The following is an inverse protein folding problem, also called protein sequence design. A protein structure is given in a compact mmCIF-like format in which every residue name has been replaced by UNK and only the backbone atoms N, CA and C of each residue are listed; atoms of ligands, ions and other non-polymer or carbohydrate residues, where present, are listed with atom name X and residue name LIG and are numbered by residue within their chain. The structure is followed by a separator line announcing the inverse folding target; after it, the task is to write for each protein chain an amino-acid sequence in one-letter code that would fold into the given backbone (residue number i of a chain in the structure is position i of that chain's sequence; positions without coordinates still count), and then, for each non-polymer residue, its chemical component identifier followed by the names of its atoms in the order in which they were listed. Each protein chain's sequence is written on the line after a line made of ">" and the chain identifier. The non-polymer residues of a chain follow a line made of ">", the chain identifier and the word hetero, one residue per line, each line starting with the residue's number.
data_IF_498163527171
#
_entry.id   IF_498163527171
#
_cell.length_a   1.000
_cell.length_b   1.000
_cell.length_c   1.000
_cell.angle_alpha   90.00
_cell.angle_beta   90.00
_cell.angle_gamma   90.00
#
_symmetry.space_group_name_H-M   'P 1'
#
loop_
_entity.id
_entity.type
_entity.pdbx_description
1 polymer ?
#
# COMPACT_ATOMS: atom_id res chain seq x y z
N UNK A 1 31.46 -4.17 -32.52
CA UNK A 1 31.19 -2.61 -32.75
C UNK A 1 29.94 -2.39 -32.11
N UNK A 2 29.15 -0.97 -32.46
CA UNK A 2 27.72 -1.15 -31.57
C UNK A 2 26.64 -1.20 -32.25
N UNK A 3 25.68 -2.09 -31.79
CA UNK A 3 24.36 -2.75 -32.42
C UNK A 3 23.56 -2.14 -32.10
N UNK A 4 22.34 -1.96 -33.04
CA UNK A 4 20.91 -1.09 -32.67
C UNK A 4 19.89 -2.20 -32.07
N UNK A 5 19.82 -1.88 -31.38
CA UNK A 5 18.67 -2.70 -30.19
C UNK A 5 17.48 -2.09 -29.28
N UNK A 6 16.36 -2.33 -29.55
CA UNK A 6 15.04 -1.98 -29.20
C UNK A 6 14.89 -2.21 -27.77
N UNK A 7 14.55 -0.70 -27.13
CA UNK A 7 14.76 -0.97 -25.78
C UNK A 7 13.49 -0.23 -24.67
N UNK A 8 13.04 -1.02 -24.15
CA UNK A 8 11.52 -0.47 -23.23
C UNK A 8 11.86 -0.54 -21.70
N UNK A 9 11.55 0.39 -21.48
CA UNK A 9 11.45 0.50 -19.64
C UNK A 9 10.43 0.53 -19.09
N UNK A 10 10.03 -0.69 -18.43
CA UNK A 10 8.88 -1.01 -17.58
C UNK A 10 8.88 -1.18 -16.37
N UNK A 11 8.31 -0.46 -15.26
CA UNK A 11 8.13 -1.10 -14.11
C UNK A 11 9.04 -0.88 -13.30
N UNK A 12 10.40 -0.16 -13.90
CA UNK A 12 11.58 -0.34 -13.18
C UNK A 12 12.52 -1.83 -13.70
N UNK A 13 12.06 -1.91 -14.47
CA UNK A 13 13.23 -3.28 -15.80
C UNK A 13 13.50 -2.28 -16.82
N UNK A 14 14.39 -2.10 -17.60
CA UNK A 14 14.86 -2.13 -18.43
C UNK A 14 15.23 -3.59 -19.38
N UNK A 15 14.07 -3.77 -20.76
CA UNK A 15 14.09 -4.65 -21.06
C UNK A 15 14.91 -4.52 -22.93
N UNK A 16 15.95 -5.38 -23.12
CA UNK A 16 16.35 -5.22 -24.48
C UNK A 16 15.78 -6.39 -25.84
N UNK A 17 15.62 -6.02 -27.22
CA UNK A 17 15.13 -7.09 -28.01
C UNK A 17 15.73 -6.87 -29.44
N UNK A 18 15.37 -7.84 -30.04
CA UNK A 18 16.61 -7.89 -31.51
C UNK A 18 15.84 -6.72 -32.74
N UNK A 19 14.54 -6.28 -32.11
CA UNK A 19 13.49 -5.35 -33.40
C UNK A 19 12.49 -5.43 -32.07
N UNK A 20 11.26 -4.05 -32.51
CA UNK A 20 10.19 -3.72 -31.70
C UNK A 20 9.20 -4.63 -32.29
N UNK A 21 9.53 -5.61 -32.97
CA UNK A 21 8.43 -6.67 -33.61
C UNK A 21 8.42 -7.86 -32.68
N UNK A 22 9.52 -7.98 -31.96
CA UNK A 22 10.46 -8.73 -31.06
C UNK A 22 9.96 -8.78 -29.61
N UNK A 23 9.12 -7.94 -29.26
CA UNK A 23 8.67 -7.69 -28.03
C UNK A 23 7.42 -8.90 -27.24
N UNK A 24 7.31 -9.28 -28.64
CA UNK A 24 6.02 -10.12 -28.49
C UNK A 24 6.80 -11.46 -28.26
N UNK A 25 7.82 -11.80 -28.73
CA UNK A 25 8.82 -12.93 -28.73
C UNK A 25 9.68 -13.50 -27.19
N UNK A 26 9.62 -12.33 -26.79
CA UNK A 26 10.65 -12.43 -25.18
C UNK A 26 12.04 -11.26 -25.31
N UNK A 27 12.02 -11.23 -23.99
CA UNK A 27 13.28 -10.48 -24.03
C UNK A 27 14.43 -10.94 -24.03
N UNK A 28 15.94 -10.33 -25.11
CA UNK A 28 17.19 -10.90 -24.46
C UNK A 28 17.41 -10.94 -23.75
N UNK A 29 17.33 -9.60 -22.77
CA UNK A 29 17.71 -9.87 -21.10
C UNK A 29 16.77 -8.39 -20.87
N UNK A 30 16.68 -8.59 -19.35
CA UNK A 30 16.31 -7.17 -18.95
C UNK A 30 17.45 -6.51 -17.86
N UNK A 31 17.35 -5.63 -17.27
CA UNK A 31 18.28 -5.03 -16.21
C UNK A 31 17.33 -4.36 -15.35
N UNK A 32 16.94 -4.57 -13.99
CA UNK A 32 16.37 -3.89 -12.59
C UNK A 32 17.40 -2.63 -12.30
N UNK A 33 16.56 -1.64 -12.87
CA UNK A 33 16.66 -0.34 -12.27
C UNK A 33 17.29 0.00 -10.95
N UNK A 34 16.90 -0.67 -9.86
CA UNK A 34 16.68 -0.56 -8.86
C UNK A 34 18.66 -0.78 -8.40
N UNK A 35 18.94 -2.12 -8.74
CA UNK A 35 20.42 -2.66 -8.84
C UNK A 35 21.22 -1.93 -9.69
N UNK A 36 21.08 -0.98 -10.49
CA UNK A 36 21.69 -0.46 -11.84
C UNK A 36 22.36 1.06 -11.36
N UNK A 37 23.67 1.28 -11.75
CA UNK A 37 24.36 2.51 -11.21
C UNK A 37 24.30 2.85 -12.90
N UNK A 38 23.86 4.39 -13.10
CA UNK A 38 23.81 4.89 -14.52
C UNK A 38 24.87 5.91 -14.52
N UNK A 39 26.22 5.55 -15.17
CA UNK A 39 27.27 6.45 -15.10
C UNK A 39 26.79 7.52 -16.85
N UNK A 40 27.17 8.68 -16.80
CA UNK A 40 27.22 9.66 -17.93
C UNK A 40 28.51 9.83 -18.45
N UNK A 41 29.02 9.43 -19.64
CA UNK A 41 29.64 9.77 -20.01
C UNK A 41 30.15 11.27 -20.44
N UNK A 42 31.58 12.25 -19.89
CA UNK A 42 31.45 13.22 -19.46
C UNK A 42 31.60 13.81 -21.26
N UNK A 43 32.64 13.41 -21.89
CA UNK A 43 33.08 13.77 -23.57
C UNK A 43 31.93 13.54 -24.78
N UNK A 44 31.11 12.54 -24.79
CA UNK A 44 30.22 12.14 -25.56
C UNK A 44 28.79 11.74 -24.83
N UNK A 45 28.24 13.34 -25.75
CA UNK A 45 26.68 12.84 -24.99
C UNK A 45 25.67 12.26 -25.85
N UNK A 46 26.10 11.53 -26.85
CA UNK A 46 25.37 10.11 -26.72
C UNK A 46 25.37 8.95 -25.92
N UNK A 47 26.41 8.78 -25.12
CA UNK A 47 26.66 7.77 -24.22
C UNK A 47 26.30 7.93 -23.07
N UNK A 48 26.15 6.68 -22.84
CA UNK A 48 25.81 6.04 -20.95
C UNK A 48 25.84 5.19 -20.83
N UNK A 49 26.35 4.12 -19.99
CA UNK A 49 26.91 3.06 -19.11
C UNK A 49 25.83 2.62 -18.02
N UNK A 50 25.40 1.64 -17.98
CA UNK A 50 24.60 0.92 -16.88
C UNK A 50 25.19 0.02 -16.39
N UNK A 51 25.49 -0.15 -14.95
CA UNK A 51 26.29 -1.02 -14.24
C UNK A 51 25.48 -1.67 -13.77
N UNK A 52 25.53 -2.81 -13.41
CA UNK A 52 25.34 -3.94 -11.97
C UNK A 52 26.63 -4.47 -11.67
N UNK A 53 26.55 -3.61 -10.27
CA UNK A 53 27.83 -4.48 -9.45
C UNK A 53 27.50 -5.67 -8.78
N UNK A 54 28.58 -6.50 -9.24
CA UNK A 54 28.71 -7.80 -9.41
C UNK A 54 28.41 -8.83 -10.29
N UNK A 55 27.76 -8.11 -11.67
CA UNK A 55 27.09 -8.71 -12.29
C UNK A 55 27.86 -8.70 -13.83
N UNK A 56 27.34 -7.39 -14.50
CA UNK A 56 27.29 -6.97 -15.77
C UNK A 56 27.55 -5.22 -16.09
N UNK A 57 28.36 -5.21 -16.86
CA UNK A 57 28.26 -3.80 -17.18
C UNK A 57 28.04 -3.69 -19.15
N UNK A 58 27.06 -2.75 -19.09
CA UNK A 58 26.75 -2.34 -20.20
C UNK A 58 26.49 -1.00 -20.88
N UNK A 59 27.36 -0.92 -22.16
CA UNK A 59 27.76 0.08 -22.85
C UNK A 59 26.00 0.59 -23.95
N UNK A 60 25.73 2.07 -23.82
CA UNK A 60 24.94 2.35 -24.68
C UNK A 60 24.81 3.19 -25.56
N UNK A 61 24.53 3.58 -26.50
CA UNK A 61 24.96 4.73 -27.14
C UNK A 61 23.39 5.25 -27.64
N UNK A 62 22.87 6.44 -27.39
CA UNK A 62 21.97 6.97 -27.72
C UNK A 62 21.70 7.44 -29.30
N UNK A 63 20.79 7.84 -29.80
CA UNK A 63 20.86 8.14 -31.96
C UNK A 63 21.18 9.86 -31.64
N UNK A 64 21.05 10.34 -30.65
CA UNK A 64 21.68 11.73 -30.12
C UNK A 64 21.62 12.31 -29.01
N UNK A 65 21.97 13.19 -28.76
CA UNK A 65 21.71 14.10 -26.92
C UNK A 65 20.84 13.92 -26.51
N UNK A 66 19.48 14.82 -27.81
CA UNK A 66 18.23 14.70 -26.94
C UNK A 66 17.71 13.29 -26.32
N UNK A 67 17.97 12.45 -27.15
CA UNK A 67 17.26 11.00 -26.68
C UNK A 67 18.07 10.95 -25.52
N UNK A 68 19.10 10.93 -25.70
CA UNK A 68 20.52 10.25 -24.57
C UNK A 68 19.29 10.91 -23.25
N UNK A 69 19.43 12.10 -22.80
CA UNK A 69 18.74 12.88 -21.93
C UNK A 69 16.97 12.37 -21.77
N UNK A 70 17.01 12.26 -22.62
CA UNK A 70 15.23 10.98 -22.66
C UNK A 70 15.45 9.96 -21.62
N UNK A 71 15.79 9.22 -22.30
CA UNK A 71 17.02 7.96 -21.16
C UNK A 71 17.08 7.84 -20.15
N UNK A 72 17.84 8.97 -19.88
CA UNK A 72 18.58 8.96 -18.77
C UNK A 72 17.39 9.81 -17.87
N UNK A 73 16.67 10.64 -17.96
CA UNK A 73 15.55 10.93 -16.55
C UNK A 73 14.77 9.54 -16.81
N UNK A 74 14.30 8.91 -17.86
CA UNK A 74 13.13 8.29 -17.30
C UNK A 74 14.02 6.74 -16.57
N UNK A 75 14.87 6.34 -16.45
CA UNK A 75 16.24 5.17 -16.29
C UNK A 75 16.17 6.24 -14.64
N UNK A 76 16.63 7.13 -14.09
CA UNK A 76 16.69 7.86 -12.64
C UNK A 76 15.44 8.05 -12.48
N UNK A 77 14.47 7.92 -12.96
CA UNK A 77 12.78 8.72 -12.03
C UNK A 77 12.72 7.15 -11.66
N UNK A 78 12.55 6.16 -12.86
CA UNK A 78 12.49 4.87 -12.77
C UNK A 78 13.49 4.24 -11.20
N UNK A 79 14.56 4.57 -11.71
CA UNK A 79 15.07 4.09 -10.31
C UNK A 79 14.93 4.77 -8.80
N UNK A 80 14.39 6.06 -9.01
CA UNK A 80 14.00 6.69 -8.11
C UNK A 80 12.44 6.37 -7.32
N UNK A 81 11.61 5.81 -8.01
CA UNK A 81 10.70 5.21 -8.21
C UNK A 81 10.84 3.94 -7.25
N UNK A 82 11.43 3.37 -7.59
CA UNK A 82 11.45 1.90 -7.01
C UNK A 82 11.95 2.11 -5.52
N UNK A 83 12.33 2.97 -4.92
CA UNK A 83 12.79 3.53 -4.12
C UNK A 83 11.68 4.17 -3.23
N UNK A 84 10.73 4.82 -3.75
CA UNK A 84 9.67 5.20 -3.64
C UNK A 84 8.24 4.72 -2.96
N UNK A 85 8.03 3.23 -4.13
CA UNK A 85 7.14 2.11 -3.57
C UNK A 85 7.41 1.30 -2.52
N UNK A 86 9.14 1.07 -2.11
CA UNK A 86 8.85 0.76 -0.58
C UNK A 86 8.08 1.40 0.35
N UNK A 87 8.58 3.10 0.18
CA UNK A 87 7.89 3.47 1.21
C UNK A 87 6.36 3.64 1.20
N UNK A 88 5.96 3.96 -0.11
CA UNK A 88 4.32 4.00 -0.12
C UNK A 88 3.84 2.75 0.03
N UNK A 89 4.01 1.40 0.19
CA UNK A 89 3.96 0.12 0.36
C UNK A 89 3.70 0.57 2.07
N UNK A 90 5.04 0.73 2.90
CA UNK A 90 5.20 0.76 3.84
C UNK A 90 4.31 1.99 4.94
N UNK A 91 4.16 2.74 4.27
CA UNK A 91 3.04 4.03 4.23
C UNK A 91 1.70 3.31 4.59
N UNK A 92 1.42 2.45 2.98
CA UNK A 92 -0.39 2.41 3.58
C UNK A 92 -0.20 0.96 4.86
N UNK A 93 0.58 0.39 4.26
CA UNK A 93 0.40 -0.84 5.77
C UNK A 93 0.56 -0.40 7.32
N UNK A 94 1.44 0.94 7.04
CA UNK A 94 1.35 1.60 8.86
C UNK A 94 0.15 2.50 8.87
N UNK A 95 -0.42 2.82 7.92
CA UNK A 95 -1.68 3.41 7.96
C UNK A 95 -2.84 2.25 8.60
N UNK A 96 -2.73 1.70 8.00
CA UNK A 96 -4.19 0.67 7.79
C UNK A 96 -3.44 0.11 9.00
N UNK A 97 -2.84 -0.59 9.37
CA UNK A 97 -2.13 -0.94 10.77
C UNK A 97 -2.36 -0.12 12.07
N UNK A 98 -2.32 1.03 11.66
CA UNK A 98 -2.88 2.16 13.13
C UNK A 98 -4.41 2.44 13.26
N UNK A 99 -4.96 2.42 11.68
CA UNK A 99 -6.91 2.43 11.80
C UNK A 99 -7.35 1.17 12.80
N UNK A 100 -6.50 -0.23 12.40
CA UNK A 100 -7.03 -1.65 12.86
C UNK A 100 -6.73 -1.33 14.73
N UNK A 101 -5.73 -0.58 15.35
CA UNK A 101 -5.87 -0.93 16.36
C UNK A 101 -6.30 0.22 16.77
N UNK A 102 -7.12 1.46 16.31
CA UNK A 102 -8.43 2.41 16.87
C UNK A 102 -9.08 1.47 16.78
N UNK A 103 -10.11 1.13 15.57
CA UNK A 103 -10.72 0.45 15.62
C UNK A 103 -11.42 -0.94 16.87
N UNK A 104 -10.25 -1.56 17.09
CA UNK A 104 -9.96 -2.66 18.14
C UNK A 104 -10.10 -1.99 18.93
N UNK A 105 -9.45 -0.85 19.48
CA UNK A 105 -9.33 -0.05 20.84
C UNK A 105 -11.48 0.27 20.87
N UNK A 106 -12.23 0.87 20.14
CA UNK A 106 -13.18 1.12 20.36
C UNK A 106 -14.28 0.12 20.40
N UNK A 107 -14.19 -1.37 19.61
CA UNK A 107 -14.60 -2.92 19.75
C UNK A 107 -14.47 -3.33 20.82
N UNK A 108 -13.21 -2.93 22.31
CA UNK A 108 -12.96 -3.22 23.53
C UNK A 108 -13.95 -2.23 24.01
N UNK A 109 -13.82 -1.07 24.15
CA UNK A 109 -14.91 -0.03 24.87
C UNK A 109 -16.69 -0.43 24.44
N UNK A 110 -16.67 -1.06 23.60
CA UNK A 110 -17.95 -1.42 23.29
C UNK A 110 -18.14 -2.85 23.83
N UNK A 111 -17.39 -3.45 23.46
CA UNK A 111 -17.44 -5.16 24.62
C UNK A 111 -17.80 -4.48 26.31
N UNK A 112 -17.40 -3.38 27.12
CA UNK A 112 -17.67 -3.08 28.14
C UNK A 112 -18.55 -2.32 28.16
N UNK A 113 -19.14 -1.44 27.56
CA UNK A 113 -20.31 -0.72 27.33
C UNK A 113 -21.60 -1.75 27.49
N UNK A 114 -21.50 -2.99 26.25
CA UNK A 114 -22.22 -3.46 26.51
C UNK A 114 -22.59 -4.38 27.61
N UNK A 115 -21.52 -4.85 28.20
CA UNK A 115 -21.79 -5.57 29.43
C UNK A 115 -22.47 -4.74 30.46
N UNK A 116 -21.81 -3.70 30.75
CA UNK A 116 -22.96 -2.90 31.62
C UNK A 116 -23.73 -2.20 31.39
N UNK A 117 -24.45 -1.75 30.08
CA UNK A 117 -25.54 -1.96 29.73
C UNK A 117 -26.04 -3.09 30.21
N UNK A 118 -26.20 -4.37 29.74
CA UNK A 118 -26.76 -5.95 30.41
C UNK A 118 -26.77 -6.37 31.58
N UNK A 119 -26.32 -5.32 32.15
CA UNK A 119 -26.09 -5.74 33.92
C UNK A 119 -27.06 -5.00 34.03
N UNK A 120 -27.14 -3.48 33.89
CA UNK A 120 -28.16 -2.63 33.92
C UNK A 120 -29.60 -2.84 33.91
N UNK A 121 -29.90 -3.49 32.45
CA UNK A 121 -31.31 -4.30 32.44
C UNK A 121 -31.59 -5.52 32.86
N UNK A 122 -30.37 -6.32 33.30
CA UNK A 122 -30.64 -7.87 34.48
C UNK A 122 -30.92 -7.00 35.92
N UNK A 123 -30.68 -5.86 36.22
CA UNK A 123 -30.87 -5.35 37.68
C UNK A 123 -32.21 -5.24 37.76
N UNK A 124 -32.90 -4.59 36.85
CA UNK A 124 -34.05 -4.04 36.23
C UNK A 124 -35.01 -5.48 36.36
N UNK A 125 -34.69 -6.13 35.82
CA UNK A 125 -35.76 -7.82 35.77
C UNK A 125 -35.47 -8.65 37.41
N UNK A 126 -34.47 -8.49 37.78
CA UNK A 126 -34.00 -9.35 39.64
C UNK A 126 -34.63 -8.63 40.49
N UNK A 127 -34.94 -7.11 40.64
CA UNK A 127 -35.55 -6.51 41.73
C UNK A 127 -36.93 -7.15 42.22
N UNK A 128 -36.73 -7.70 42.81
CA UNK A 128 -37.72 -8.92 44.04
C UNK A 128 -38.87 -8.20 44.72
N UNK A 129 -40.02 -7.95 45.21
CA UNK A 129 -41.21 -7.72 45.77
C UNK A 129 -41.16 -6.57 46.65
N UNK A 130 -40.22 -5.66 47.12
CA UNK A 130 -40.32 -4.47 47.80
C UNK A 130 -40.36 -3.13 47.69
N UNK A 131 -39.83 -2.80 46.48
CA UNK A 131 -40.30 -1.06 46.14
C UNK A 131 -40.58 -1.19 44.72
N UNK A 132 -41.43 -0.32 44.38
CA UNK A 132 -42.15 0.12 43.28
C UNK A 132 -41.83 0.07 41.83
N UNK A 133 -42.76 -0.50 41.07
CA UNK A 133 -41.75 -1.26 39.53
C UNK A 133 -41.06 -0.12 38.65
N UNK A 134 -39.69 -0.52 38.21
CA UNK A 134 -38.85 0.13 37.36
C UNK A 134 -40.04 1.51 36.46
N UNK A 135 -40.36 2.13 35.97
CA UNK A 135 -41.06 2.87 35.15
C UNK A 135 -40.67 1.99 34.30
N UNK A 136 -41.70 1.49 33.20
CA UNK A 136 -41.56 1.44 31.83
C UNK A 136 -40.75 1.97 30.70
N UNK A 137 -40.54 3.59 31.20
CA UNK A 137 -39.94 4.39 30.40
C UNK A 137 -38.13 3.79 30.51
N UNK A 138 -37.88 4.16 31.67
CA UNK A 138 -36.03 3.35 31.99
C UNK A 138 -35.48 2.04 31.59
N UNK A 139 -36.68 1.44 31.35
CA UNK A 139 -36.36 -0.04 30.76
C UNK A 139 -36.39 0.36 29.34
N UNK A 140 -37.03 1.04 28.43
CA UNK A 140 -37.34 0.74 27.26
C UNK A 140 -35.85 2.27 26.74
N UNK A 141 -35.85 3.26 27.48
CA UNK A 141 -34.32 3.70 27.46
C UNK A 141 -33.23 2.52 27.29
N UNK A 142 -32.67 2.12 28.03
CA UNK A 142 -31.69 0.97 28.77
C UNK A 142 -31.39 -0.10 27.33
N UNK A 143 -32.85 -0.31 26.82
CA UNK A 143 -33.10 -1.38 25.33
C UNK A 143 -32.91 -0.71 24.50
N UNK A 144 -32.97 0.68 24.22
CA UNK A 144 -32.70 1.45 23.06
C UNK A 144 -31.10 1.84 23.32
N UNK A 145 -30.87 2.05 23.88
CA UNK A 145 -29.32 2.50 24.32
C UNK A 145 -28.30 1.32 23.78
N UNK A 146 -28.75 0.26 24.88
CA UNK A 146 -28.62 -1.34 24.08
C UNK A 146 -27.83 -1.55 22.67
N UNK A 147 -29.42 -1.13 21.83
CA UNK A 147 -29.44 -1.77 20.45
C UNK A 147 -28.61 -0.76 19.70
N UNK A 148 -28.63 0.87 20.14
CA UNK A 148 -27.40 1.72 19.37
C UNK A 148 -26.04 1.54 19.69
N UNK A 149 -25.64 0.89 20.39
CA UNK A 149 -24.26 0.49 20.95
C UNK A 149 -24.21 -1.24 20.23
N UNK A 150 -25.16 -1.85 20.07
CA UNK A 150 -24.95 -2.93 19.34
C UNK A 150 -24.58 -2.54 17.59
N UNK A 151 -25.26 -2.06 17.19
CA UNK A 151 -25.16 -1.42 15.41
C UNK A 151 -23.75 -0.48 15.46
N UNK A 152 -23.80 -0.05 16.71
CA UNK A 152 -22.09 0.70 16.56
C UNK A 152 -21.40 -0.52 16.06
N UNK A 153 -21.13 -1.19 17.33
CA UNK A 153 -20.03 -2.62 17.47
C UNK A 153 -20.39 -2.57 16.24
N UNK A 154 -21.10 -3.73 15.70
CA UNK A 154 -21.25 -4.34 14.30
C UNK A 154 -21.09 -3.12 13.22
N UNK A 155 -21.40 -2.33 13.49
CA UNK A 155 -20.29 -1.46 12.20
C UNK A 155 -18.83 -1.66 12.50
N UNK A 156 -18.56 -1.06 13.45
CA UNK A 156 -16.87 -0.75 13.64
C UNK A 156 -16.20 -2.39 13.32
N UNK A 157 -17.31 -3.65 13.40
CA UNK A 157 -16.57 -4.86 13.60
C UNK A 157 -16.28 -4.97 12.02
N UNK A 158 -17.34 -4.67 11.35
CA UNK A 158 -17.47 -5.07 9.45
C UNK A 158 -16.84 -4.07 8.70
N UNK A 159 -16.03 -2.89 9.41
CA UNK A 159 -15.18 -2.01 9.16
C UNK A 159 -13.80 -2.62 9.14
N UNK A 160 -13.31 -3.25 10.24
CA UNK A 160 -12.20 -4.04 10.43
C UNK A 160 -12.14 -5.36 9.75
N UNK A 161 -13.48 -6.39 9.54
CA UNK A 161 -12.73 -7.16 8.32
C UNK A 161 -12.49 -6.82 7.09
N UNK A 162 -13.11 -5.68 6.74
CA UNK A 162 -12.71 -5.05 5.41
C UNK A 162 -11.21 -4.17 5.33
N UNK A 163 -10.70 -4.23 5.98
CA UNK A 163 -9.53 -3.59 6.08
C UNK A 163 -8.28 -4.96 6.03
#
# INVERSE_FOLDING_TARGET
>A
GWQPRWFVLDNGILSYYDSQDDVCKGSKGSIKMAVCEIKVHATDNTRMELIIPGEQHFYMKAVNAAERQRWLVALWSAKACLADTRTKKEKEISETNESLKTKMSELRLYCDLLMQQVHTIQEFVHHDETRSPPSIENMNEASSLLSATCNTFITTLEECVKI
#
